data_IF_325726946116
#
_entry.id   IF_325726946116
#
_cell.length_a   1.000
_cell.length_b   1.000
_cell.length_c   1.000
_cell.angle_alpha   90.00
_cell.angle_beta   90.00
_cell.angle_gamma   90.00
#
_symmetry.space_group_name_H-M   'P 1'
#
loop_
_entity.id
_entity.type
_entity.pdbx_description
1 polymer ?
#
# COMPACT_ATOMS: atom_id res chain seq x y z
N UNK A 1 -0.64 25.73 16.28
CA UNK A 1 0.15 25.76 18.07
C UNK A 1 -0.99 26.21 18.64
N UNK A 2 -1.85 27.18 19.23
CA UNK A 2 -3.11 27.23 19.78
C UNK A 2 -3.67 25.82 20.39
N UNK A 3 -3.95 25.16 19.71
CA UNK A 3 -4.23 24.16 20.34
C UNK A 3 -3.73 22.87 21.57
N UNK A 4 -2.24 23.40 21.40
CA UNK A 4 -1.37 22.35 22.22
C UNK A 4 -1.26 23.18 23.57
N UNK A 5 -1.29 24.69 23.16
CA UNK A 5 -1.18 25.45 25.19
C UNK A 5 -2.73 24.79 25.82
N UNK A 6 -3.98 24.60 24.99
CA UNK A 6 -5.17 24.59 26.01
C UNK A 6 -4.58 22.86 26.33
N UNK A 7 -3.94 22.19 25.55
CA UNK A 7 -3.82 20.57 26.04
C UNK A 7 -3.00 20.18 27.16
N UNK A 8 -1.74 21.08 27.23
CA UNK A 8 -0.80 21.48 28.07
C UNK A 8 -1.50 22.02 29.43
N UNK A 9 -2.24 23.35 29.50
CA UNK A 9 -3.21 23.50 30.92
C UNK A 9 -3.61 22.90 31.24
N UNK A 10 -4.68 22.40 30.81
CA UNK A 10 -5.90 21.03 31.23
C UNK A 10 -5.04 20.16 31.99
N UNK A 11 -3.17 19.12 31.36
CA UNK A 11 -2.74 18.54 32.43
C UNK A 11 -2.03 19.44 33.23
N UNK A 12 -1.88 20.39 33.66
CA UNK A 12 -1.52 21.22 34.79
C UNK A 12 -2.25 20.95 35.76
N UNK A 13 -3.58 21.55 35.45
CA UNK A 13 -4.95 21.52 36.41
C UNK A 13 -4.93 20.29 37.14
N UNK A 14 -4.89 19.07 35.70
CA UNK A 14 -5.79 17.59 36.63
C UNK A 14 -4.31 17.23 37.44
N UNK A 15 -2.78 17.68 37.31
CA UNK A 15 -2.12 17.81 38.13
C UNK A 15 -1.84 17.85 39.87
N UNK A 16 -2.31 19.60 39.30
CA UNK A 16 -2.56 20.55 40.67
C UNK A 16 -3.80 19.48 41.39
N UNK A 17 -5.05 19.35 40.90
CA UNK A 17 -6.12 18.30 41.74
C UNK A 17 -5.35 17.53 42.21
N UNK A 18 -4.82 16.52 41.65
CA UNK A 18 -4.64 15.03 42.23
C UNK A 18 -3.18 15.36 43.31
N UNK A 19 -2.36 16.31 43.51
CA UNK A 19 -1.67 16.80 44.09
C UNK A 19 -2.62 17.53 45.89
N UNK A 20 -3.48 17.90 45.42
CA UNK A 20 -4.38 18.93 46.40
C UNK A 20 -4.96 17.41 46.89
N UNK A 21 -5.18 16.85 46.19
CA UNK A 21 -6.51 15.70 47.04
C UNK A 21 -5.76 14.46 47.80
N UNK A 22 -4.30 14.38 47.40
CA UNK A 22 -3.21 13.44 47.78
C UNK A 22 -2.69 14.11 49.67
N UNK A 23 -3.16 15.61 49.60
CA UNK A 23 -2.38 16.37 51.11
C UNK A 23 -3.91 16.29 51.43
N UNK A 24 -5.36 16.29 51.65
CA UNK A 24 -6.09 16.17 52.31
C UNK A 24 -5.95 14.96 53.12
N UNK A 25 -5.34 13.98 53.37
CA UNK A 25 -5.42 12.87 54.21
C UNK A 25 -4.47 13.96 55.59
N UNK A 26 -3.23 14.83 55.09
CA UNK A 26 -2.11 15.62 55.93
C UNK A 26 -3.44 16.29 57.01
N UNK A 27 -3.74 16.92 56.31
CA UNK A 27 -4.17 18.15 56.89
C UNK A 27 -5.98 17.33 57.65
N UNK A 28 -6.24 16.63 58.03
CA UNK A 28 -6.96 15.68 58.97
C UNK A 28 -6.44 15.15 59.90
N UNK A 29 -5.32 14.82 59.51
CA UNK A 29 -4.29 14.18 60.82
C UNK A 29 -4.31 14.82 61.51
N UNK A 30 -3.99 16.16 61.67
CA UNK A 30 -3.50 17.01 62.23
C UNK A 30 -5.02 17.49 63.55
N UNK A 31 -6.11 17.52 63.05
CA UNK A 31 -7.21 17.95 63.26
C UNK A 31 -7.65 17.13 65.03
N UNK A 32 -8.10 18.52 65.77
CA UNK A 32 -8.31 17.96 66.89
C UNK A 32 -9.72 17.69 67.28
N UNK A 33 -10.62 17.32 66.38
CA UNK A 33 -12.10 17.35 66.68
C UNK A 33 -12.80 16.04 67.08
N UNK A 34 -13.53 15.56 67.74
CA UNK A 34 -14.27 14.28 67.44
C UNK A 34 -14.21 13.41 66.81
N UNK A 35 -14.26 14.25 65.27
CA UNK A 35 -14.86 13.35 64.17
C UNK A 35 -13.64 13.39 63.27
N UNK A 36 -12.56 13.88 63.81
CA UNK A 36 -10.95 14.01 63.16
C UNK A 36 -10.58 12.45 62.39
N UNK A 37 -11.20 11.19 63.15
CA UNK A 37 -10.71 10.08 62.77
C UNK A 37 -11.32 9.67 61.04
N UNK A 38 -12.53 10.06 61.52
CA UNK A 38 -13.51 9.79 60.24
C UNK A 38 -13.37 10.86 59.06
N UNK A 39 -13.05 11.91 59.09
CA UNK A 39 -12.82 12.31 58.21
C UNK A 39 -11.17 11.73 57.57
N UNK A 40 -9.95 11.78 58.43
CA UNK A 40 -8.79 11.47 58.17
C UNK A 40 -8.82 10.09 57.13
N UNK A 41 -10.01 8.89 57.63
CA UNK A 41 -9.96 7.39 56.83
C UNK A 41 -10.58 8.19 55.44
N UNK A 42 -11.62 8.89 55.53
CA UNK A 42 -12.72 9.44 54.27
C UNK A 42 -11.50 10.10 53.16
N UNK A 43 -10.56 10.89 53.73
CA UNK A 43 -9.20 11.21 52.87
C UNK A 43 -8.19 10.99 52.12
N UNK A 44 -8.23 9.05 52.94
CA UNK A 44 -7.52 7.89 52.20
C UNK A 44 -7.88 7.80 51.10
N UNK A 45 -9.54 7.02 51.60
CA UNK A 45 -10.27 6.86 50.30
C UNK A 45 -10.25 7.61 49.51
N UNK A 46 -10.61 8.89 49.51
CA UNK A 46 -10.52 10.09 48.31
C UNK A 46 -8.95 9.86 47.36
N UNK A 47 -7.56 9.80 48.18
CA UNK A 47 -6.60 10.13 48.18
C UNK A 47 -6.39 8.67 46.92
N UNK A 48 -6.99 7.45 47.12
CA UNK A 48 -6.68 6.26 46.85
C UNK A 48 -7.25 6.58 45.14
N UNK A 49 -8.59 6.39 45.55
CA UNK A 49 -10.07 6.27 44.76
C UNK A 49 -9.39 7.44 43.55
N UNK A 50 -9.41 8.87 43.83
CA UNK A 50 -8.89 9.96 42.52
C UNK A 50 -7.83 9.64 41.40
N UNK A 51 -6.77 8.80 42.01
CA UNK A 51 -6.05 8.61 41.30
C UNK A 51 -6.20 7.09 40.31
N UNK A 52 -6.66 6.46 40.85
CA UNK A 52 -7.00 5.56 40.25
C UNK A 52 -8.28 5.46 39.23
N UNK A 53 -9.34 6.10 39.39
CA UNK A 53 -10.59 6.43 38.44
C UNK A 53 -9.77 7.45 37.33
N UNK A 54 -8.80 8.62 37.69
CA UNK A 54 -8.31 9.76 36.51
C UNK A 54 -7.21 8.90 36.00
N UNK A 55 -6.89 7.50 36.43
CA UNK A 55 -5.66 6.78 35.18
C UNK A 55 -6.77 6.07 34.05
N UNK A 56 -8.07 5.53 34.70
CA UNK A 56 -8.81 4.26 34.22
C UNK A 56 -9.53 5.76 33.05
N UNK A 57 -9.60 6.79 33.02
CA UNK A 57 -10.45 7.64 32.32
C UNK A 57 -9.21 8.10 31.50
N UNK A 58 -7.80 8.48 31.77
CA UNK A 58 -7.22 8.99 30.47
C UNK A 58 -6.70 7.49 30.22
N UNK A 59 -7.06 6.70 30.48
CA UNK A 59 -6.40 4.74 29.55
C UNK A 59 -7.96 4.94 28.78
N UNK A 60 -9.11 5.28 28.72
CA UNK A 60 -10.40 5.04 28.14
C UNK A 60 -10.12 6.16 26.92
N UNK A 61 -9.67 7.18 27.52
CA UNK A 61 -9.90 8.30 26.34
C UNK A 61 -8.61 8.18 25.24
N UNK A 62 -7.49 7.74 25.85
CA UNK A 62 -6.22 7.36 24.70
C UNK A 62 -6.78 6.20 23.93
N UNK A 63 -7.68 5.28 24.40
CA UNK A 63 -8.03 4.07 23.56
C UNK A 63 -8.86 5.05 22.37
N UNK A 64 -10.33 5.69 23.02
CA UNK A 64 -10.89 6.46 22.34
C UNK A 64 -10.32 7.32 20.91
N UNK A 65 -9.34 7.98 21.64
CA UNK A 65 -8.10 8.88 20.81
C UNK A 65 -7.35 7.86 19.74
N UNK A 66 -7.04 6.73 20.13
CA UNK A 66 -6.61 6.08 18.72
C UNK A 66 -7.21 5.15 18.13
N UNK A 67 -8.74 5.07 18.40
CA UNK A 67 -9.87 4.78 17.29
C UNK A 67 -10.13 5.64 16.23
N UNK A 68 -10.18 7.22 17.35
CA UNK A 68 -10.71 8.35 16.11
C UNK A 68 -9.46 9.01 15.11
N UNK A 69 -8.17 8.39 15.98
CA UNK A 69 -6.98 9.02 14.58
C UNK A 69 -7.02 7.24 13.90
N UNK A 70 -7.31 6.59 14.04
CA UNK A 70 -7.55 5.52 13.26
C UNK A 70 -8.63 5.53 12.28
N UNK A 71 -9.69 5.96 12.38
CA UNK A 71 -11.21 6.56 11.61
C UNK A 71 -10.64 7.41 11.01
N UNK A 72 -9.99 8.59 11.36
CA UNK A 72 -8.86 9.14 10.16
C UNK A 72 -8.37 9.65 9.74
N UNK A 73 -7.07 8.17 10.12
CA UNK A 73 -6.14 7.89 9.04
C UNK A 73 -6.78 6.98 8.35
N UNK A 74 -7.87 6.76 8.11
CA UNK A 74 -8.94 5.70 6.73
C UNK A 74 -9.40 6.38 5.66
N UNK A 75 -9.49 7.35 5.70
CA UNK A 75 -9.84 8.12 4.44
C UNK A 75 -8.87 7.77 3.28
N UNK A 76 -8.78 7.04 2.59
CA UNK A 76 -8.19 6.73 1.41
C UNK A 76 -8.24 8.19 0.70
N UNK A 77 -6.90 8.08 0.26
CA UNK A 77 -6.82 9.45 -1.00
C UNK A 77 -6.37 9.34 -2.10
N UNK A 78 -5.41 8.10 -1.91
CA UNK A 78 -4.80 7.49 -3.10
C UNK A 78 -5.26 6.01 -3.53
N UNK A 79 -4.79 6.05 -4.99
CA UNK A 79 -5.42 4.47 -5.14
C UNK A 79 -3.92 3.80 -6.33
N UNK A 80 -3.12 3.37 -6.69
CA UNK A 80 -2.45 2.97 -6.75
C UNK A 80 -2.62 1.61 -7.09
N UNK A 81 -1.99 1.48 -8.76
CA UNK A 81 -2.50 0.35 -9.39
C UNK A 81 -1.18 -0.17 -10.00
N UNK A 82 -1.61 -1.64 -10.26
CA UNK A 82 -0.43 -2.80 -11.24
C UNK A 82 -1.24 -2.13 -12.59
N UNK A 83 -0.25 -2.36 -13.38
CA UNK A 83 -0.79 -2.57 -14.93
C UNK A 83 -0.89 -3.56 -15.58
N UNK A 84 -0.04 -5.22 -15.32
CA UNK A 84 -0.24 -6.45 -15.76
C UNK A 84 -1.50 -7.05 -14.93
N UNK A 85 -2.26 -7.44 -16.01
CA UNK A 85 -3.54 -8.31 -15.25
C UNK A 85 -4.78 -7.45 -14.40
N UNK A 86 -4.43 -6.00 -14.26
CA UNK A 86 -5.14 -5.10 -13.33
C UNK A 86 -6.04 -4.33 -14.50
N UNK A 87 -5.02 -3.54 -15.32
CA UNK A 87 -5.05 -2.54 -16.19
C UNK A 87 -5.23 -2.97 -17.26
N UNK A 88 -4.49 -3.41 -17.13
CA UNK A 88 -4.65 -4.53 -18.96
C UNK A 88 -4.20 -5.92 -19.05
N UNK A 89 -4.95 -6.88 -19.87
CA UNK A 89 -4.33 -8.15 -19.67
C UNK A 89 -2.89 -8.45 -20.38
N UNK A 90 -2.21 -9.77 -19.83
CA UNK A 90 -1.21 -10.32 -20.14
C UNK A 90 -1.39 -11.87 -20.66
N UNK A 91 -1.92 -12.04 -22.13
CA UNK A 91 -2.36 -13.43 -22.65
C UNK A 91 -1.08 -13.61 -23.66
N UNK A 92 0.25 -13.91 -22.64
CA UNK A 92 1.46 -14.64 -23.23
C UNK A 92 1.10 -16.24 -24.05
N UNK A 93 0.19 -17.08 -23.27
CA UNK A 93 -0.38 -18.21 -23.77
C UNK A 93 -0.61 -18.36 -25.01
N UNK A 94 -2.04 -17.47 -24.92
CA UNK A 94 -2.81 -17.39 -26.43
C UNK A 94 -1.49 -16.89 -27.56
N UNK A 95 -0.84 -15.91 -26.93
CA UNK A 95 -0.09 -15.38 -28.25
C UNK A 95 0.95 -16.00 -28.67
N UNK A 96 1.80 -16.97 -27.34
CA UNK A 96 2.40 -18.17 -27.40
C UNK A 96 1.91 -19.50 -28.96
N UNK A 97 0.48 -19.58 -28.51
CA UNK A 97 0.00 -21.04 -29.24
C UNK A 97 0.05 -20.28 -30.74
N UNK A 98 -0.32 -18.60 -31.07
CA UNK A 98 -0.54 -18.25 -32.21
C UNK A 98 0.64 -18.50 -33.05
N UNK A 99 2.07 -19.17 -32.83
CA UNK A 99 3.12 -19.89 -33.47
C UNK A 99 2.43 -20.87 -33.35
N UNK A 100 1.61 -21.96 -33.64
CA UNK A 100 1.60 -23.33 -34.05
C UNK A 100 2.72 -24.09 -33.82
N UNK A 101 3.31 -24.10 -32.68
CA UNK A 101 4.24 -24.89 -31.90
C UNK A 101 4.20 -26.17 -31.47
N UNK A 102 5.00 -27.09 -32.14
CA UNK A 102 4.50 -28.57 -31.30
C UNK A 102 4.43 -28.22 -29.56
N UNK A 103 3.74 -29.24 -29.15
CA UNK A 103 3.56 -28.94 -27.52
C UNK A 103 5.13 -29.09 -26.93
N UNK A 104 6.11 -30.00 -27.55
CA UNK A 104 7.34 -29.95 -26.72
C UNK A 104 8.08 -28.57 -26.25
N UNK A 105 8.66 -28.04 -28.03
CA UNK A 105 8.70 -26.43 -28.65
C UNK A 105 8.44 -25.67 -27.45
N UNK A 106 6.58 -25.68 -27.80
CA UNK A 106 5.88 -24.35 -27.09
C UNK A 106 6.45 -24.40 -25.41
N UNK A 107 6.45 -25.66 -24.97
CA UNK A 107 6.71 -26.12 -23.37
C UNK A 107 7.85 -25.32 -23.19
N UNK A 108 8.93 -25.62 -24.09
CA UNK A 108 10.30 -25.24 -23.65
C UNK A 108 10.68 -23.39 -23.98
N UNK A 109 9.88 -22.63 -25.14
CA UNK A 109 10.08 -21.76 -25.22
C UNK A 109 9.21 -20.97 -24.12
N UNK A 110 7.73 -21.44 -23.26
CA UNK A 110 7.43 -20.64 -22.19
C UNK A 110 8.39 -20.70 -20.96
N UNK A 111 8.88 -21.93 -21.15
CA UNK A 111 9.73 -21.69 -19.82
C UNK A 111 11.48 -21.18 -19.54
N UNK A 112 11.61 -20.89 -21.29
CA UNK A 112 12.76 -19.99 -21.77
C UNK A 112 12.61 -18.48 -21.51
N UNK A 113 11.43 -18.29 -21.78
CA UNK A 113 10.77 -17.10 -22.32
C UNK A 113 9.80 -16.27 -21.26
N UNK A 114 8.99 -16.69 -21.06
CA UNK A 114 8.03 -16.18 -20.20
C UNK A 114 7.73 -16.60 -18.70
N UNK A 115 8.13 -17.94 -18.27
CA UNK A 115 8.25 -18.27 -16.74
C UNK A 115 9.45 -18.33 -16.27
N UNK A 116 10.61 -17.79 -16.70
CA UNK A 116 12.20 -17.91 -16.58
C UNK A 116 12.07 -16.16 -15.71
N UNK A 117 13.33 -16.58 -14.74
CA UNK A 117 13.62 -15.22 -13.63
C UNK A 117 14.14 -13.98 -14.73
N UNK A 118 14.82 -14.75 -16.43
CA UNK A 118 15.05 -13.53 -17.15
C UNK A 118 14.06 -12.56 -17.55
N UNK A 119 12.92 -13.74 -17.57
CA UNK A 119 11.59 -12.66 -17.98
C UNK A 119 11.57 -11.26 -17.16
N UNK A 120 11.54 -11.95 -15.41
CA UNK A 120 11.14 -10.69 -14.54
C UNK A 120 12.38 -9.61 -14.64
N UNK A 121 13.63 -10.13 -14.69
CA UNK A 121 14.80 -9.11 -15.09
C UNK A 121 14.55 -8.10 -15.44
N UNK A 122 14.25 -8.70 -17.03
CA UNK A 122 13.97 -7.72 -17.99
C UNK A 122 12.62 -6.46 -17.77
N UNK A 123 11.78 -6.95 -16.84
CA UNK A 123 11.11 -5.73 -16.61
C UNK A 123 12.01 -4.62 -15.54
N UNK A 124 12.89 -5.01 -14.84
CA UNK A 124 14.28 -4.01 -14.29
C UNK A 124 14.79 -3.42 -15.42
N UNK A 125 15.11 -3.60 -16.30
CA UNK A 125 15.64 -2.59 -17.49
C UNK A 125 17.04 -2.59 -17.14
N UNK A 126 17.76 -3.27 -16.68
CA UNK A 126 19.18 -3.09 -16.31
C UNK A 126 20.11 -2.82 -17.40
N UNK A 127 19.66 -3.59 -18.24
CA UNK A 127 20.45 -4.13 -19.70
C UNK A 127 19.30 -4.10 -20.92
N UNK A 128 20.07 -4.20 -21.92
CA UNK A 128 19.55 -3.75 -23.35
C UNK A 128 18.50 -4.81 -23.65
N UNK A 129 17.66 -5.05 -24.46
CA UNK A 129 16.74 -5.88 -24.64
C UNK A 129 17.13 -7.64 -25.07
N UNK A 130 18.30 -7.10 -26.22
CA UNK A 130 19.40 -7.87 -26.83
C UNK A 130 20.11 -9.02 -25.44
N UNK A 131 20.61 -8.74 -24.28
CA UNK A 131 21.14 -9.31 -23.71
C UNK A 131 19.71 -10.10 -22.49
N UNK A 132 18.55 -9.72 -22.25
CA UNK A 132 18.00 -10.66 -22.03
C UNK A 132 17.40 -12.05 -23.00
N UNK A 133 17.55 -11.29 -24.47
CA UNK A 133 17.11 -12.68 -25.56
C UNK A 133 18.25 -13.33 -25.55
N UNK A 134 19.32 -13.04 -25.33
CA UNK A 134 20.34 -14.00 -25.21
C UNK A 134 20.23 -14.80 -24.48
N UNK A 135 20.15 -14.66 -22.90
CA UNK A 135 20.28 -15.22 -21.78
C UNK A 135 18.71 -16.54 -22.12
N UNK A 136 17.75 -15.82 -22.77
CA UNK A 136 16.60 -16.79 -22.98
C UNK A 136 17.18 -17.78 -24.46
N UNK A 137 17.33 -17.64 -25.22
CA UNK A 137 18.33 -18.12 -25.63
C UNK A 137 19.31 -19.57 -25.29
N UNK A 138 20.35 -19.18 -24.16
CA UNK A 138 20.94 -19.87 -23.90
C UNK A 138 20.19 -21.05 -23.14
N UNK A 139 18.80 -20.98 -22.51
CA UNK A 139 18.28 -21.59 -22.02
C UNK A 139 17.52 -22.57 -22.86
N UNK A 140 17.32 -22.11 -24.09
CA UNK A 140 16.59 -23.34 -25.28
C UNK A 140 17.22 -22.85 -26.52
N UNK A 141 18.99 -23.27 -26.15
CA UNK A 141 19.48 -22.68 -27.84
C UNK A 141 18.82 -23.40 -29.34
N UNK A 142 18.05 -24.46 -29.41
CA UNK A 142 17.74 -25.28 -30.00
C UNK A 142 16.31 -24.73 -30.57
N UNK A 143 16.04 -23.75 -29.86
CA UNK A 143 14.81 -22.72 -30.10
C UNK A 143 15.31 -21.42 -30.33
N UNK A 144 16.54 -21.03 -30.91
CA UNK A 144 16.46 -19.59 -31.01
C UNK A 144 15.84 -19.16 -31.68
N UNK A 145 15.95 -19.51 -32.96
CA UNK A 145 14.80 -18.27 -34.08
C UNK A 145 13.41 -18.14 -33.82
N UNK A 146 12.75 -19.19 -32.83
CA UNK A 146 11.42 -19.00 -32.38
C UNK A 146 11.48 -18.17 -31.42
N UNK A 147 12.53 -18.21 -30.49
CA UNK A 147 12.66 -17.16 -29.12
C UNK A 147 12.57 -15.85 -29.57
N UNK A 148 13.57 -15.71 -30.57
CA UNK A 148 13.78 -14.16 -31.10
C UNK A 148 12.54 -14.00 -31.83
N UNK A 149 11.76 -14.51 -32.62
CA UNK A 149 10.53 -14.44 -33.21
C UNK A 149 9.33 -13.93 -32.09
N UNK A 150 9.59 -14.53 -31.02
CA UNK A 150 8.38 -14.38 -29.95
C UNK A 150 8.69 -13.10 -29.37
N UNK A 151 9.94 -13.17 -28.91
CA UNK A 151 10.52 -11.85 -28.15
C UNK A 151 9.86 -10.04 -29.03
N UNK A 152 10.35 -10.53 -30.48
CA UNK A 152 10.20 -9.43 -31.61
C UNK A 152 8.46 -9.10 -31.79
N UNK A 153 7.56 -9.57 -31.66
CA UNK A 153 6.10 -9.66 -31.46
C UNK A 153 5.80 -9.71 -29.63
N UNK A 154 6.32 -9.42 -28.67
CA UNK A 154 6.28 -9.90 -27.32
C UNK A 154 5.34 -9.09 -26.58
N UNK A 155 5.09 -7.57 -27.67
CA UNK A 155 4.13 -6.72 -26.85
C UNK A 155 2.43 -6.84 -27.65
N UNK A 156 2.27 -8.05 -28.21
CA UNK A 156 1.35 -8.63 -28.21
C UNK A 156 0.43 -9.31 -27.67
N UNK A 157 0.83 -9.56 -26.67
CA UNK A 157 0.84 -9.94 -25.27
C UNK A 157 -0.24 -9.22 -24.30
N UNK A 158 0.14 -8.13 -24.49
CA UNK A 158 -0.73 -6.84 -23.46
C UNK A 158 -1.98 -6.72 -24.64
N UNK A 159 -2.62 -6.20 -23.62
CA UNK A 159 -4.42 -5.50 -24.48
C UNK A 159 -4.89 -5.11 -23.19
N UNK A 160 -5.54 -3.68 -23.60
CA UNK A 160 -5.82 -2.89 -22.63
C UNK A 160 -7.15 -3.47 -22.12
N UNK A 161 -7.34 -3.30 -20.78
CA UNK A 161 -8.77 -3.53 -19.89
C UNK A 161 -9.60 -2.81 -20.69
N UNK A 162 -11.03 -3.66 -21.10
CA UNK A 162 -12.09 -2.17 -21.46
C UNK A 162 -12.73 -1.31 -20.27
N UNK A 163 -12.76 -1.74 -19.36
CA UNK A 163 -12.57 -0.38 -18.27
C UNK A 163 -11.71 0.12 -17.11
N UNK A 164 -10.31 -0.02 -18.10
CA UNK A 164 -9.34 0.89 -17.40
C UNK A 164 -9.10 2.07 -17.66
N UNK A 165 -9.84 2.57 -18.81
CA UNK A 165 -9.64 4.22 -18.98
C UNK A 165 -11.16 4.87 -18.03
N UNK A 166 -11.84 4.10 -18.14
CA UNK A 166 -13.06 4.26 -17.15
C UNK A 166 -12.70 4.70 -15.66
N UNK A 167 -12.50 3.38 -15.42
CA UNK A 167 -12.43 3.10 -14.26
C UNK A 167 -11.10 4.37 -13.51
N UNK A 168 -10.36 4.11 -13.87
CA UNK A 168 -8.93 5.89 -13.76
C UNK A 168 -9.57 7.02 -13.40
N UNK A 169 -10.39 7.36 -14.68
CA UNK A 169 -11.17 8.59 -15.21
C UNK A 169 -12.08 8.89 -13.99
N UNK A 170 -12.98 7.65 -13.40
CA UNK A 170 -13.89 7.34 -12.82
C UNK A 170 -13.49 7.79 -11.12
N UNK A 171 -12.49 7.41 -10.78
CA UNK A 171 -11.95 7.77 -9.69
C UNK A 171 -11.35 9.23 -9.26
N UNK A 172 -10.20 9.34 -10.52
CA UNK A 172 -10.20 11.04 -10.35
C UNK A 172 -11.20 11.66 -10.41
N UNK A 173 -12.39 11.96 -11.19
CA UNK A 173 -13.48 12.79 -11.20
C UNK A 173 -14.41 12.43 -9.57
N UNK A 174 -14.06 11.59 -8.68
CA UNK A 174 -14.43 11.27 -7.50
C UNK A 174 -13.07 11.99 -6.32
N UNK A 175 -12.45 12.38 -7.40
CA UNK A 175 -11.32 13.72 -6.30
C UNK A 175 -10.26 12.40 -5.78
N UNK A 176 -10.39 11.33 -5.67
CA UNK A 176 -8.54 10.36 -5.77
C UNK A 176 -7.54 10.60 -6.36
N UNK A 177 -6.75 10.47 -5.79
CA UNK A 177 -5.03 10.59 -6.59
C UNK A 177 -5.13 9.60 -6.74
N UNK A 178 -4.62 8.91 -8.04
CA UNK A 178 -4.20 8.11 -8.92
C UNK A 178 -3.02 7.45 -9.45
N UNK A 179 -1.98 6.62 -8.88
CA UNK A 179 -0.95 6.45 -9.27
C UNK A 179 -0.81 4.88 -9.89
N UNK A 180 0.88 4.87 -10.57
CA UNK A 180 0.84 3.44 -10.85
C UNK A 180 2.29 3.26 -10.80
N UNK A 181 2.08 1.96 -10.16
CA UNK A 181 3.53 0.90 -9.74
C UNK A 181 3.47 -0.51 -10.29
N UNK A 182 4.04 -0.84 -11.24
CA UNK A 182 4.32 -1.42 -12.14
C UNK A 182 5.66 -2.12 -12.08
N UNK A 183 5.66 -3.58 -12.43
CA UNK A 183 7.35 -4.14 -13.32
C UNK A 183 6.59 -4.11 -14.53
N UNK A 184 7.45 -3.44 -15.48
CA UNK A 184 7.32 -2.96 -16.85
C UNK A 184 8.46 -2.60 -17.83
N UNK A 185 8.84 -3.70 -18.51
CA UNK A 185 10.30 -3.49 -19.10
C UNK A 185 10.09 -2.11 -20.26
N UNK A 186 11.73 -1.80 -20.80
CA UNK A 186 11.74 -0.68 -21.16
C UNK A 186 11.11 -1.36 -23.04
N UNK A 187 11.35 -2.20 -23.40
CA UNK A 187 10.79 -2.84 -24.91
C UNK A 187 9.59 -2.74 -24.83
N UNK A 188 8.95 -3.22 -23.66
CA UNK A 188 7.64 -3.85 -23.66
C UNK A 188 6.98 -2.18 -23.36
N UNK A 189 7.00 -1.95 -22.68
CA UNK A 189 6.81 0.05 -23.21
C UNK A 189 6.62 0.58 -24.40
N UNK A 190 7.93 0.47 -24.93
CA UNK A 190 8.16 1.09 -26.24
C UNK A 190 6.90 0.30 -27.07
N UNK A 191 6.39 -0.99 -27.23
CA UNK A 191 5.57 -1.58 -27.77
C UNK A 191 4.19 -0.94 -27.75
N UNK A 192 4.03 -0.84 -26.65
CA UNK A 192 3.17 -0.81 -25.59
C UNK A 192 2.32 0.29 -25.30
N UNK A 193 2.94 0.82 -25.28
CA UNK A 193 2.46 2.60 -25.14
C UNK A 193 1.32 3.03 -24.82
N UNK A 194 1.10 2.95 -26.84
CA UNK A 194 -0.21 3.38 -27.19
C UNK A 194 -1.61 2.91 -26.50
N UNK A 195 -1.17 1.59 -26.06
CA UNK A 195 -2.24 0.99 -25.24
C UNK A 195 -2.75 1.63 -23.92
N UNK A 196 -1.68 2.05 -23.72
CA UNK A 196 -1.46 2.12 -21.98
C UNK A 196 -2.47 3.85 -22.16
N UNK A 197 -3.66 4.14 -22.44
CA UNK A 197 -4.41 5.33 -22.91
C UNK A 197 -4.87 6.09 -21.26
N UNK A 198 -4.92 5.13 -20.49
CA UNK A 198 -5.26 5.30 -19.06
C UNK A 198 -4.06 6.24 -18.36
N UNK A 199 -3.42 6.48 -18.76
CA UNK A 199 -1.93 6.93 -18.14
C UNK A 199 -1.78 8.23 -18.30
N UNK A 200 -3.13 8.80 -19.30
CA UNK A 200 -3.66 10.51 -19.52
C UNK A 200 -4.22 10.73 -18.31
N UNK A 201 -4.29 9.92 -17.48
CA UNK A 201 -5.76 10.66 -15.85
C UNK A 201 -4.39 10.49 -14.86
N UNK A 202 -3.60 9.58 -14.91
CA UNK A 202 -2.94 9.94 -13.57
C UNK A 202 -2.36 10.87 -13.03
N UNK A 203 -2.34 11.12 -11.91
CA UNK A 203 -1.19 11.92 -10.92
C UNK A 203 0.10 11.62 -11.07
N UNK A 204 0.72 10.11 -11.72
CA UNK A 204 2.07 9.77 -11.10
C UNK A 204 1.98 8.64 -11.75
N UNK A 205 3.42 7.80 -12.11
CA UNK A 205 3.66 6.70 -12.40
C UNK A 205 4.79 6.34 -12.16
N UNK A 206 5.55 4.91 -11.29
CA UNK A 206 6.66 4.40 -11.11
C UNK A 206 6.94 3.18 -12.12
N UNK A 207 7.44 3.33 -13.05
CA UNK A 207 8.08 2.14 -13.83
C UNK A 207 8.98 1.26 -13.39
N UNK A 208 9.12 -0.43 -13.50
CA UNK A 208 10.26 -0.24 -13.04
C UNK A 208 11.44 0.13 -13.47
N UNK A 209 11.69 -0.40 -15.05
CA UNK A 209 12.96 0.33 -16.03
C UNK A 209 12.99 1.38 -16.44
N UNK A 210 11.98 2.66 -15.80
CA UNK A 210 12.65 3.75 -15.17
C UNK A 210 13.87 3.84 -14.27
N UNK A 211 13.16 2.82 -13.21
CA UNK A 211 13.90 3.38 -11.42
C UNK A 211 14.85 2.19 -11.38
N UNK A 212 14.80 1.26 -12.51
CA UNK A 212 15.89 -0.03 -11.72
C UNK A 212 15.34 -1.03 -10.66
N UNK A 213 14.26 -0.45 -10.39
CA UNK A 213 14.15 -1.54 -9.28
C UNK A 213 12.26 -2.04 -9.76
N UNK A 214 12.40 -3.61 -9.43
CA UNK A 214 11.01 -4.08 -8.99
C UNK A 214 10.23 -4.53 -7.61
N UNK A 215 8.73 -4.52 -8.13
CA UNK A 215 8.08 -5.50 -7.11
C UNK A 215 8.53 -7.24 -6.84
N UNK A 216 8.43 -7.18 -5.68
CA UNK A 216 8.15 -7.17 -4.51
C UNK A 216 9.17 -6.10 -3.88
N UNK A 217 10.18 -5.60 -4.08
CA UNK A 217 11.74 -5.15 -4.02
C UNK A 217 11.12 -3.81 -2.95
N UNK A 218 11.69 -3.61 -1.48
CA UNK A 218 11.04 -2.56 -1.01
C UNK A 218 11.14 -1.43 -1.83
N UNK A 219 12.40 -1.41 -2.40
CA UNK A 219 13.08 0.11 -2.63
C UNK A 219 12.05 0.74 -3.75
N UNK A 220 11.25 -0.25 -4.33
CA UNK A 220 10.31 0.79 -5.82
C UNK A 220 9.11 1.14 -4.74
N UNK A 221 8.81 0.55 -3.84
CA UNK A 221 7.79 1.52 -3.02
C UNK A 221 8.02 2.79 -2.44
N UNK A 222 9.30 2.20 -1.54
CA UNK A 222 9.93 3.66 -1.45
C UNK A 222 10.15 4.93 -1.97
N UNK A 223 10.21 4.45 -3.34
CA UNK A 223 10.53 5.57 -4.32
C UNK A 223 9.46 5.78 -5.32
N UNK A 224 7.94 5.19 -4.87
CA UNK A 224 6.79 5.82 -4.80
C UNK A 224 6.30 6.70 -3.99
N UNK A 225 6.24 6.38 -2.70
CA UNK A 225 6.15 6.81 -1.28
C UNK A 225 6.81 8.42 -1.47
N UNK A 226 8.25 8.47 -1.47
CA UNK A 226 9.01 9.72 -1.83
C UNK A 226 9.18 10.43 -2.54
N UNK A 227 8.61 10.13 -4.32
CA UNK A 227 8.41 10.71 -5.36
C UNK A 227 6.69 11.90 -5.31
N UNK A 228 6.12 11.07 -4.36
CA UNK A 228 5.10 11.44 -4.96
C UNK A 228 4.13 12.20 -3.26
N UNK A 229 5.40 11.71 -2.44
CA UNK A 229 5.07 12.21 -1.09
C UNK A 229 3.52 12.12 -0.66
N UNK A 230 3.77 10.58 -0.69
CA UNK A 230 2.51 9.31 -0.40
C UNK A 230 2.44 9.29 1.44
N UNK A 231 0.68 9.69 1.69
CA UNK A 231 0.57 9.22 3.17
C UNK A 231 0.33 7.51 3.01
N UNK A 232 1.19 6.71 3.65
CA UNK A 232 1.16 5.11 3.25
C UNK A 232 -0.63 4.66 3.59
N UNK A 233 -0.86 5.25 5.07
CA UNK A 233 -1.95 4.84 5.34
C UNK A 233 -3.64 5.36 4.93
N UNK A 234 -3.25 6.48 3.72
CA UNK A 234 -4.65 6.99 3.18
C UNK A 234 -4.58 6.26 1.56
N UNK A 235 -3.36 5.28 1.31
CA UNK A 235 -2.83 4.68 0.27
C UNK A 235 -3.32 2.80 -0.14
N UNK A 236 -3.74 2.89 -0.87
CA UNK A 236 -4.69 1.80 -1.25
C UNK A 236 -3.93 0.83 -3.07
N UNK A 237 -3.32 -0.10 -3.16
CA UNK A 237 -2.70 -0.81 -3.67
C UNK A 237 -3.38 -2.03 -4.17
N UNK A 238 -3.71 -1.91 -5.28
CA UNK A 238 -4.39 -3.19 -5.99
C UNK A 238 -2.95 -3.82 -7.32
N UNK A 239 -3.04 -5.30 -6.93
CA UNK A 239 -2.00 -6.12 -7.67
C UNK A 239 -2.37 -7.28 -7.54
N UNK A 240 -2.15 -8.19 -8.41
CA UNK A 240 -2.85 -9.16 -8.48
C UNK A 240 -1.59 -10.61 -8.13
N UNK A 241 -0.83 -9.82 -7.72
CA UNK A 241 0.40 -10.69 -7.01
C UNK A 241 0.49 -11.09 -5.49
N UNK A 242 0.22 -11.51 -4.62
CA UNK A 242 0.02 -11.96 -3.62
C UNK A 242 1.59 -10.90 -2.42
N UNK A 243 2.83 -11.55 -3.16
CA UNK A 243 3.87 -11.15 -2.44
C UNK A 243 3.84 -9.43 -2.70
N UNK A 244 3.68 -8.99 -3.81
CA UNK A 244 3.65 -7.63 -4.12
C UNK A 244 2.76 -6.70 -3.02
N UNK A 245 1.64 -7.35 -3.22
CA UNK A 245 0.82 -7.01 -2.16
C UNK A 245 0.99 -6.89 -0.28
N UNK A 246 1.52 -7.88 0.05
CA UNK A 246 2.42 -8.03 1.24
C UNK A 246 3.49 -6.97 1.74
N UNK A 247 4.45 -6.67 0.14
CA UNK A 247 5.51 -5.82 0.66
C UNK A 247 5.10 -4.62 0.33
N UNK A 248 3.39 -4.34 -0.33
CA UNK A 248 3.33 -3.12 0.36
C UNK A 248 2.92 -2.56 1.66
N UNK A 249 2.15 -3.54 2.44
CA UNK A 249 1.50 -3.90 3.29
C UNK A 249 2.73 -3.31 4.65
N UNK A 250 3.95 -3.62 3.94
CA UNK A 250 4.97 -3.49 5.63
C UNK A 250 5.44 -2.16 5.33
N UNK A 251 5.06 -1.39 4.29
CA UNK A 251 4.92 -0.01 4.16
C UNK A 251 3.74 0.75 5.26
N UNK A 252 2.80 0.49 5.18
CA UNK A 252 1.55 0.67 5.78
C UNK A 252 0.79 1.08 4.58
N UNK A 253 0.67 0.64 3.31
CA UNK A 253 -0.37 0.79 2.01
C UNK A 253 -1.29 -0.41 2.77
N UNK A 254 -2.67 0.36 2.12
CA UNK A 254 -3.41 -1.03 2.34
C UNK A 254 -3.69 -1.79 0.77
N UNK A 255 -3.42 -3.23 0.73
CA UNK A 255 -3.26 -4.07 -0.47
C UNK A 255 -4.94 -4.74 -0.53
N UNK A 256 -4.77 -4.38 -1.63
CA UNK A 256 -5.91 -5.52 -2.22
C UNK A 256 -5.23 -6.94 -3.87
N UNK A 257 -5.18 -7.38 -2.98
CA UNK A 257 -4.94 -8.46 -4.25
C UNK A 257 -6.03 -8.69 -5.13
N UNK A 258 -5.46 -8.09 -6.36
CA UNK A 258 -6.88 -8.01 -7.67
C UNK A 258 -6.88 -9.41 -7.84
N UNK A 259 -8.53 -9.73 -8.47
CA UNK A 259 -8.60 -10.67 -9.00
C UNK A 259 -9.71 -10.68 -9.88
N UNK A 260 -10.38 -9.31 -10.31
CA UNK A 260 -11.23 -9.01 -11.44
C UNK A 260 -11.66 -7.46 -10.91
N UNK A 261 -12.04 -6.77 -12.19
CA UNK A 261 -12.93 -5.51 -11.62
C UNK A 261 -13.71 -5.37 -10.88
N UNK A 262 -14.84 -6.30 -10.45
CA UNK A 262 -15.79 -6.66 -9.93
C UNK A 262 -15.54 -6.62 -8.41
N UNK A 263 -14.42 -7.50 -8.24
CA UNK A 263 -13.88 -7.53 -6.97
C UNK A 263 -12.96 -6.54 -6.22
N UNK A 264 -12.28 -5.80 -7.32
CA UNK A 264 -11.54 -4.85 -6.45
C UNK A 264 -12.21 -3.71 -6.24
N UNK A 265 -13.48 -3.30 -7.22
CA UNK A 265 -14.12 -2.30 -6.87
C UNK A 265 -15.29 -2.48 -5.41
N UNK A 266 -15.42 -3.83 -5.27
CA UNK A 266 -16.15 -4.10 -3.91
C UNK A 266 -14.76 -3.76 -2.78
N UNK A 267 -13.75 -4.40 -2.76
CA UNK A 267 -12.78 -4.16 -2.12
C UNK A 267 -12.42 -2.55 -1.39
N UNK A 268 -12.39 -2.17 -2.44
CA UNK A 268 -12.55 -0.42 -2.59
C UNK A 268 -13.53 0.26 -1.79
N UNK A 269 -14.84 0.28 -2.09
CA UNK A 269 -15.91 0.61 -1.53
C UNK A 269 -15.63 0.21 -0.29
N UNK A 270 -15.47 -1.30 0.45
CA UNK A 270 -15.25 -1.19 1.59
C UNK A 270 -13.96 -0.17 2.58
N UNK A 271 -13.68 -0.24 1.63
CA UNK A 271 -12.14 1.05 2.37
C UNK A 271 -13.28 2.42 2.16
N UNK A 272 -14.40 2.61 1.78
CA UNK A 272 -14.77 3.91 2.22
C UNK A 272 -14.52 4.55 0.54
N UNK A 273 -14.16 4.16 -0.60
CA UNK A 273 -13.84 4.71 -1.81
C UNK A 273 -15.13 4.24 -2.68
N UNK A 274 -15.93 5.60 -3.28
CA UNK A 274 -16.83 5.61 -3.85
C UNK A 274 -17.09 6.45 -4.98
#
# INVERSE_FOLDING_TARGET
MKNNKKKQIGAWIAIIVLLLAACMPMFFAFGKGENAGNYFRAAIGVAIIVPVLAYAMWMVYRILDRDKKKERNSVVENIIFDVGKVLVKFEWEAYLDSFEFTPEKRDKIAKAVFLSDTWNERDRGSYEEEYYVNQMVKAAPDCEAEIRAVMKGSGKTIEKMEYADTWVRYLKDKGYKVYILSNYGNETMRMTKQKLTFLKYVDGAVFSCDVKQIKPEPEIYRTLIERYHLEPEKSVFLDDRKENCEAAEKFGIHAIQFQSFKQGTAELEKLGVK
#
